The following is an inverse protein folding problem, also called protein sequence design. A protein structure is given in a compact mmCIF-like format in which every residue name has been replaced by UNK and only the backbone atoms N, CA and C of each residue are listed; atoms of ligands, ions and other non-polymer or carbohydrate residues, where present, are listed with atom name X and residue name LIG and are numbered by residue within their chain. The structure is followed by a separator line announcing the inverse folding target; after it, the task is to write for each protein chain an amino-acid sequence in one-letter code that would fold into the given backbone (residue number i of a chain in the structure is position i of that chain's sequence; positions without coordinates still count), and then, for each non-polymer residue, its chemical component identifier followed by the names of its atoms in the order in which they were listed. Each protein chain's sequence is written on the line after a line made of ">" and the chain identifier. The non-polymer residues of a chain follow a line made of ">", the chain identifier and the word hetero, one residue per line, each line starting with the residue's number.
data_IF_256236631933
#
_entry.id   IF_256236631933
#
_cell.length_a   1.000
_cell.length_b   1.000
_cell.length_c   1.000
_cell.angle_alpha   90.00
_cell.angle_beta   90.00
_cell.angle_gamma   90.00
#
_symmetry.space_group_name_H-M   'P 1'
#
loop_
_entity.id
_entity.type
_entity.pdbx_description
1 polymer ?
#
# COMPACT_ATOMS: atom_id res chain seq x y z
N UNK A 1 -9.78 8.98 -2.14
CA UNK A 1 -10.58 7.86 -1.61
C UNK A 1 -11.67 7.74 -2.09
N UNK A 2 -12.63 8.35 -2.33
CA UNK A 2 -14.22 7.99 -2.76
C UNK A 2 -14.48 7.84 -3.76
N UNK A 3 -13.71 8.07 -5.03
CA UNK A 3 -13.39 7.26 -6.62
C UNK A 3 -12.88 6.00 -6.42
N UNK A 4 -11.60 5.74 -5.89
CA UNK A 4 -11.00 4.47 -5.83
C UNK A 4 -12.07 3.30 -4.96
N UNK A 5 -12.76 3.90 -3.86
CA UNK A 5 -13.77 2.96 -3.59
C UNK A 5 -15.25 2.63 -4.08
N UNK A 6 -15.68 3.58 -5.12
CA UNK A 6 -16.83 3.14 -5.45
C UNK A 6 -16.47 2.83 -7.10
N UNK A 7 -15.27 2.78 -7.55
CA UNK A 7 -14.71 2.67 -8.73
C UNK A 7 -14.70 0.80 -9.09
N UNK A 8 -15.37 0.40 -10.10
CA UNK A 8 -16.41 -1.06 -10.22
C UNK A 8 -15.06 -1.79 -11.41
N UNK A 9 -14.52 -0.80 -11.96
CA UNK A 9 -13.42 -1.85 -12.88
C UNK A 9 -12.29 -2.20 -12.11
N UNK A 10 -11.78 -3.08 -12.96
CA UNK A 10 -10.69 -3.72 -12.28
C UNK A 10 -9.51 -2.47 -12.31
N UNK A 11 -8.47 -2.87 -10.42
CA UNK A 11 -8.03 -1.84 -10.15
C UNK A 11 -6.53 -2.44 -9.24
N UNK A 12 -5.46 -2.39 -10.06
CA UNK A 12 -3.96 -2.59 -9.89
C UNK A 12 -3.39 -1.52 -9.39
N UNK A 13 -2.52 -1.90 -8.33
CA UNK A 13 -1.83 -0.66 -7.71
C UNK A 13 -0.22 -1.38 -8.15
N UNK A 14 0.65 -0.55 -8.26
CA UNK A 14 1.99 -1.11 -8.58
C UNK A 14 2.84 0.15 -7.44
N UNK A 15 3.36 -0.59 -6.70
CA UNK A 15 4.14 0.21 -5.65
C UNK A 15 5.90 0.03 -6.15
N UNK A 16 6.33 1.34 -6.66
CA UNK A 16 7.71 1.42 -6.61
C UNK A 16 8.97 2.00 -6.40
N UNK A 17 8.41 2.30 -5.18
CA UNK A 17 9.36 3.12 -4.19
C UNK A 17 8.30 3.39 -2.91
N UNK A 18 8.60 4.34 -2.21
CA UNK A 18 7.92 4.90 -0.87
C UNK A 18 6.64 5.32 -0.86
N UNK A 19 5.89 3.91 -0.43
CA UNK A 19 4.34 3.97 -0.19
C UNK A 19 4.19 4.37 1.39
N UNK A 20 4.31 5.50 1.95
CA UNK A 20 4.50 5.50 3.10
C UNK A 20 2.65 6.87 3.42
N UNK A 21 2.23 6.82 4.95
CA UNK A 21 1.24 7.02 5.27
C UNK A 21 -0.06 7.20 4.57
N UNK A 22 -0.80 8.82 4.53
CA UNK A 22 -2.33 8.80 4.28
C UNK A 22 -1.93 9.02 2.66
N UNK A 23 -0.61 9.34 1.93
CA UNK A 23 -0.69 9.35 0.25
C UNK A 23 -0.53 7.84 -0.06
N UNK A 24 -0.08 7.24 0.34
CA UNK A 24 -0.45 5.47 0.33
C UNK A 24 -1.84 5.13 0.03
N UNK A 25 -2.10 5.28 1.39
CA UNK A 25 -3.75 4.76 1.12
C UNK A 25 -4.74 5.50 0.61
N UNK A 26 -4.74 6.90 0.26
CA UNK A 26 -5.25 7.28 -0.85
C UNK A 26 -5.28 6.83 -2.12
N UNK A 27 -4.12 6.60 -2.28
CA UNK A 27 -3.74 6.00 -3.76
C UNK A 27 -4.61 4.28 -4.33
N UNK A 28 -5.43 4.02 -3.58
CA UNK A 28 -6.08 2.96 -4.02
C UNK A 28 -5.31 1.54 -3.46
N UNK A 29 -5.16 1.71 -2.30
CA UNK A 29 -4.39 0.59 -1.39
C UNK A 29 -5.44 -0.10 -1.28
N UNK A 30 -4.78 -1.76 -0.77
CA UNK A 30 -5.48 -2.76 -0.88
C UNK A 30 -6.85 -2.76 0.89
N UNK A 31 -6.37 -2.09 1.26
CA UNK A 31 -7.87 -2.05 2.36
C UNK A 31 -8.76 -0.38 1.87
N UNK A 32 -8.35 0.17 0.28
CA UNK A 32 -9.36 0.68 -0.14
C UNK A 32 -10.08 0.44 -1.23
N UNK A 33 -9.67 -1.15 -1.65
CA UNK A 33 -10.34 -2.00 -2.89
C UNK A 33 -9.34 -1.99 -3.93
N UNK A 34 -8.55 -1.95 -3.78
CA UNK A 34 -7.64 -2.53 -4.15
C UNK A 34 -7.44 -4.00 -5.47
N UNK A 35 -7.87 -4.37 -5.92
CA UNK A 35 -7.85 -5.97 -6.53
C UNK A 35 -6.36 -6.56 -6.41
N UNK A 36 -5.54 -6.21 -7.30
CA UNK A 36 -4.01 -6.57 -6.82
C UNK A 36 -3.17 -5.33 -6.42
N UNK A 37 -2.15 -5.91 -5.62
CA UNK A 37 -1.41 -4.24 -5.22
C UNK A 37 0.36 -5.59 -5.81
N UNK A 38 0.98 -5.14 -6.51
CA UNK A 38 2.36 -4.82 -6.95
C UNK A 38 3.10 -4.18 -5.78
N UNK A 39 4.41 -5.01 -5.95
CA UNK A 39 5.69 -3.84 -5.67
C UNK A 39 7.08 -4.65 -5.79
N UNK A 40 7.90 -3.63 -5.76
CA UNK A 40 9.37 -3.95 -6.27
C UNK A 40 10.05 -4.01 -4.69
N UNK A 41 10.87 -4.76 -5.13
CA UNK A 41 11.41 -5.28 -3.76
C UNK A 41 12.12 -4.16 -3.27
N UNK A 42 12.82 -3.53 -3.41
CA UNK A 42 13.21 -2.15 -2.51
C UNK A 42 11.99 -1.05 -2.23
N UNK A 43 10.47 -1.36 -2.30
CA UNK A 43 9.45 -0.59 -2.48
C UNK A 43 9.34 -0.28 -0.71
N UNK A 44 9.58 0.78 0.33
CA UNK A 44 9.07 1.18 1.46
C UNK A 44 7.39 1.51 1.87
N UNK A 45 6.53 0.23 2.00
CA UNK A 45 5.68 0.56 2.59
C UNK A 45 5.05 0.06 3.91
N UNK A 46 4.73 1.31 4.77
CA UNK A 46 4.07 1.44 6.37
C UNK A 46 2.97 2.43 5.93
N UNK A 47 2.05 2.59 7.30
CA UNK A 47 1.45 3.13 7.45
C UNK A 47 2.17 4.91 8.28
N UNK A 48 3.03 4.79 7.95
CA UNK A 48 3.90 6.15 8.56
C UNK A 48 5.31 5.87 8.48
N UNK A 49 5.93 6.88 8.16
CA UNK A 49 7.52 6.75 8.52
C UNK A 49 8.33 6.43 9.61
N UNK A 50 9.42 5.96 9.33
CA UNK A 50 10.05 5.21 10.90
C UNK A 50 10.33 6.36 11.68
N UNK A 51 11.02 7.83 11.41
CA UNK A 51 11.11 8.95 12.35
C UNK A 51 10.17 9.20 12.74
N UNK A 52 9.00 9.56 12.07
CA UNK A 52 7.73 9.94 12.52
C UNK A 52 7.39 9.39 13.21
N UNK A 53 6.97 8.04 12.94
CA UNK A 53 6.22 6.77 14.37
C UNK A 53 7.24 6.97 15.79
N UNK A 54 8.63 6.83 15.86
CA UNK A 54 9.16 6.95 16.97
C UNK A 54 9.04 7.96 17.76
N UNK A 55 9.11 8.85 17.03
CA UNK A 55 8.88 10.61 17.73
C UNK A 55 7.74 10.68 18.06
N UNK A 56 6.43 9.85 17.67
CA UNK A 56 5.18 9.72 18.28
C UNK A 56 5.18 8.92 19.60
N UNK A 57 5.74 7.79 19.71
CA UNK A 57 5.60 6.74 20.41
C UNK A 57 6.20 7.37 21.43
N UNK A 58 8.12 7.90 21.28
CA UNK A 58 8.59 7.88 21.90
C UNK A 58 8.68 9.53 22.92
N UNK A 59 7.63 10.03 22.64
CA UNK A 59 7.82 11.97 23.14
C UNK A 59 8.89 12.25 24.39
N UNK A 60 8.83 11.86 25.29
CA UNK A 60 9.83 11.96 26.12
C UNK A 60 10.92 11.41 25.91
N UNK A 61 11.41 10.76 25.05
CA UNK A 61 12.65 9.83 25.21
C UNK A 61 13.99 11.50 24.38
N UNK A 62 14.99 10.99 24.81
CA UNK A 62 16.33 11.66 24.51
C UNK A 62 16.68 11.17 22.38
N UNK A 63 17.35 12.16 21.77
CA UNK A 63 17.00 12.36 20.32
C UNK A 63 17.80 11.08 19.94
N UNK A 64 18.99 10.46 20.85
CA UNK A 64 19.88 9.21 20.66
C UNK A 64 18.50 7.81 20.55
N UNK A 65 17.30 7.71 21.67
CA UNK A 65 16.82 6.66 21.75
C UNK A 65 15.46 6.72 20.56
N UNK A 66 14.83 7.70 20.08
CA UNK A 66 14.30 8.11 19.29
C UNK A 66 14.35 7.61 17.64
N UNK A 67 16.19 7.50 17.90
CA UNK A 67 16.78 7.31 16.27
C UNK A 67 16.65 5.66 16.39
N UNK A 68 17.57 4.95 17.48
CA UNK A 68 17.64 3.47 17.58
C UNK A 68 16.23 3.26 17.17
N UNK A 69 15.11 3.81 17.72
CA UNK A 69 13.49 3.17 17.84
C UNK A 69 13.21 3.63 16.12
N UNK A 70 13.43 4.59 15.85
CA UNK A 70 12.84 4.64 14.30
C UNK A 70 14.00 3.96 13.41
N UNK A 71 14.94 3.34 13.79
CA UNK A 71 15.78 1.91 13.01
C UNK A 71 14.78 0.62 13.32
N UNK A 72 14.64 0.30 14.88
CA UNK A 72 14.11 -0.59 15.19
C UNK A 72 12.73 -0.73 13.92
N UNK A 73 11.85 0.26 14.09
CA UNK A 73 10.46 0.64 13.17
C UNK A 73 10.62 0.33 12.08
N UNK A 74 11.83 0.32 11.27
CA UNK A 74 12.27 0.76 9.81
C UNK A 74 12.34 -1.13 9.60
N UNK A 75 12.53 -1.36 10.40
CA UNK A 75 13.47 -2.86 10.12
C UNK A 75 12.19 -4.08 10.71
N UNK A 76 11.10 -3.23 11.28
CA UNK A 76 9.99 -4.60 11.99
C UNK A 76 8.44 -4.28 11.11
N UNK A 77 8.61 -2.47 10.58
CA UNK A 77 7.47 -2.37 10.16
C UNK A 77 7.50 -1.38 9.01
N UNK A 78 7.96 -1.25 8.53
CA UNK A 78 8.71 -0.92 6.72
C UNK A 78 8.96 -2.02 6.06
N UNK A 79 8.91 -1.55 4.65
CA UNK A 79 9.55 -2.55 3.93
C UNK A 79 8.08 -3.34 3.06
N UNK A 80 8.76 -3.67 2.06
CA UNK A 80 7.68 -4.47 1.11
C UNK A 80 7.66 -5.89 1.62
N UNK A 81 8.55 -6.53 1.96
CA UNK A 81 8.54 -7.98 2.77
C UNK A 81 7.50 -7.87 3.84
N UNK A 82 7.34 -6.85 4.81
CA UNK A 82 6.45 -6.77 6.14
C UNK A 82 4.91 -6.69 5.61
N UNK A 83 4.74 -5.80 4.65
CA UNK A 83 3.44 -5.00 3.93
C UNK A 83 3.77 -6.37 3.36
N UNK A 84 3.96 -7.45 2.57
CA UNK A 84 3.69 -8.06 2.10
C UNK A 84 2.76 -9.96 3.06
N UNK A 85 3.86 -9.97 3.86
CA UNK A 85 3.33 -10.50 5.21
C UNK A 85 1.90 -10.47 5.91
N UNK A 86 1.69 -9.46 6.07
CA UNK A 86 0.48 -8.86 6.63
C UNK A 86 -0.48 -8.62 5.56
N UNK A 87 -0.46 -9.08 4.21
CA UNK A 87 -1.49 -9.16 3.24
C UNK A 87 -1.81 -8.00 2.66
N UNK A 88 -1.03 -6.71 2.78
CA UNK A 88 -1.07 -5.20 1.90
C UNK A 88 -0.42 -5.39 0.84
N UNK A 89 0.71 -6.41 0.38
CA UNK A 89 1.59 -6.00 -1.06
C UNK A 89 1.20 -7.64 -1.49
N UNK A 90 0.53 -8.13 -2.86
CA UNK A 90 -0.07 -9.61 -3.14
C UNK A 90 0.96 -10.53 -3.62
N UNK A 91 2.12 -9.52 -4.18
CA UNK A 91 3.03 -9.91 -4.70
C UNK A 91 4.38 -9.14 -4.79
N UNK A 92 5.45 -9.56 -4.86
CA UNK A 92 7.06 -8.55 -4.84
C UNK A 92 7.34 -8.91 -6.33
N UNK A 93 7.93 -8.15 -7.26
CA UNK A 93 7.50 -8.04 -8.43
C UNK A 93 9.25 -7.51 -9.24
N UNK A 94 10.07 -8.23 -9.84
CA UNK A 94 11.24 -7.59 -10.55
C UNK A 94 11.15 -6.37 -11.50
N UNK A 95 11.74 -5.16 -11.62
CA UNK A 95 11.19 -4.24 -12.53
C UNK A 95 10.88 -4.69 -13.83
N UNK A 96 12.28 -5.52 -14.01
CA UNK A 96 11.97 -6.37 -15.83
C UNK A 96 10.89 -7.42 -16.01
N UNK A 97 9.94 -7.60 -14.82
CA UNK A 97 8.71 -8.74 -15.05
C UNK A 97 7.51 -7.46 -14.79
N UNK A 98 7.89 -6.45 -14.60
CA UNK A 98 6.62 -5.52 -13.84
C UNK A 98 5.54 -5.40 -15.19
N UNK A 99 5.82 -5.17 -16.46
CA UNK A 99 4.72 -5.22 -17.89
C UNK A 99 4.12 -6.50 -17.81
N UNK A 100 4.76 -7.34 -17.37
CA UNK A 100 4.34 -9.33 -17.25
C UNK A 100 3.13 -9.69 -16.47
N UNK A 101 3.59 -8.89 -15.47
CA UNK A 101 2.61 -9.07 -14.01
C UNK A 101 0.76 -8.22 -14.28
N UNK A 102 1.41 -6.94 -14.78
CA UNK A 102 0.03 -5.91 -15.10
C UNK A 102 -0.46 -6.68 -16.26
N UNK A 103 -0.23 -6.98 -17.24
CA UNK A 103 -0.96 -7.76 -18.11
C UNK A 103 -1.60 -9.30 -17.53
N UNK A 104 -1.37 -10.11 -16.70
CA UNK A 104 -1.44 -11.21 -16.19
C UNK A 104 -2.30 -10.95 -15.37
N UNK A 105 -2.39 -9.41 -14.54
CA UNK A 105 -3.28 -9.06 -13.35
C UNK A 105 -4.99 -8.65 -13.84
N UNK A 106 -4.26 -7.97 -15.15
CA UNK A 106 -5.95 -7.22 -16.03
C UNK A 106 -6.55 -8.65 -16.50
N UNK A 107 -5.40 -9.33 -17.20
CA UNK A 107 -6.70 -10.51 -18.00
C UNK A 107 -7.03 -11.31 -17.08
N UNK A 108 -6.20 -11.47 -15.70
CA UNK A 108 -7.44 -12.30 -14.56
C UNK A 108 -8.58 -11.57 -14.33
N UNK A 109 -8.37 -10.36 -14.45
CA UNK A 109 -9.42 -9.44 -13.73
C UNK A 109 -10.50 -9.17 -14.75
N UNK A 110 -10.72 -9.79 -16.15
CA UNK A 110 -11.15 -9.23 -16.63
C UNK A 110 -12.65 -9.42 -16.86
N UNK A 111 -13.15 -10.66 -16.22
CA UNK A 111 -14.27 -10.95 -15.91
C UNK A 111 -14.98 -10.27 -15.10
N UNK A 112 -14.42 -9.32 -13.85
CA UNK A 112 -14.83 -8.90 -12.70
C UNK A 112 -15.77 -7.92 -13.08
N UNK A 113 -16.91 -8.29 -12.49
CA UNK A 113 -18.25 -7.53 -11.90
C UNK A 113 -18.70 -7.31 -10.54
N UNK A 114 -19.26 -6.34 -10.11
CA UNK A 114 -19.39 -5.62 -8.81
C UNK A 114 -20.71 -5.67 -9.24
N UNK A 115 -21.59 -6.48 -8.52
CA UNK A 115 -22.68 -6.54 -8.60
C UNK A 115 -23.55 -5.74 -7.46
N UNK A 116 -23.47 -4.60 -6.92
CA UNK A 116 -23.93 -3.67 -5.78
C UNK A 116 -25.15 -2.97 -5.88
N UNK A 117 -25.99 -2.38 -4.54
CA UNK A 117 -27.29 -1.56 -4.56
C UNK A 117 -26.84 -0.16 -6.04
N UNK A 118 -28.10 0.16 -6.89
CA UNK A 118 -27.91 1.37 -7.28
C UNK A 118 -27.35 2.76 -6.15
N UNK A 119 -26.85 3.38 -6.63
CA UNK A 119 -26.13 4.89 -5.50
C UNK A 119 -26.99 5.49 -6.57
N UNK A 120 -28.10 6.62 -6.07
CA UNK A 120 -28.31 7.60 -6.80
C UNK A 120 -27.73 8.75 -6.89
N UNK A 121 -26.68 8.81 -5.59
CA UNK A 121 -25.68 10.35 -4.99
C UNK A 121 -24.77 9.28 -4.54
N UNK A 122 -23.52 9.97 -4.74
CA UNK A 122 -22.34 9.84 -4.13
C UNK A 122 -21.86 11.04 -2.91
N UNK A 123 -21.20 10.42 -2.05
CA UNK A 123 -20.91 11.57 -1.03
C UNK A 123 -19.97 11.96 -1.51
N UNK A 124 -19.56 13.82 -1.46
CA UNK A 124 -18.91 14.52 -2.01
C UNK A 124 -17.94 14.79 -1.23
#
# INVERSE_FOLDING_TARGET
>A
VYAFANATVPKISFLCGQALGSAYVTMNAKSLGADLVFAFADADVAPMDAELAAKIMYTDASADVIAAKAEEYANTNCGVTNAARRGYVDRIVEPADARKYLIAGFEMLFTKRVDGPYKKHGTK
#
